data_IF_520958657112
#
_entry.id   IF_520958657112
#
_cell.length_a   1.000
_cell.length_b   1.000
_cell.length_c   1.000
_cell.angle_alpha   90.00
_cell.angle_beta   90.00
_cell.angle_gamma   90.00
#
_symmetry.space_group_name_H-M   'P 1'
#
loop_
_entity.id
_entity.type
_entity.pdbx_description
1 polymer ?
#
# COMPACT_ATOMS: atom_id res chain seq x y z
N UNK A 1 9.11 -23.55 11.08
CA UNK A 1 8.51 -22.82 10.30
C UNK A 1 9.26 -22.80 8.53
N UNK A 2 8.74 -22.94 7.59
CA UNK A 2 8.84 -23.38 6.35
C UNK A 2 9.40 -21.98 5.99
N UNK A 3 10.51 -21.82 5.54
CA UNK A 3 10.73 -20.48 4.04
C UNK A 3 10.95 -20.38 3.18
N UNK A 4 9.80 -19.44 2.71
CA UNK A 4 9.78 -19.07 1.46
C UNK A 4 10.85 -18.07 0.33
N UNK A 5 11.35 -18.16 -0.51
CA UNK A 5 12.19 -16.86 -1.02
C UNK A 5 11.15 -16.06 -1.45
N UNK A 6 11.43 -14.80 -2.08
CA UNK A 6 11.22 -13.49 -2.68
C UNK A 6 11.72 -13.10 -3.96
N UNK A 7 11.07 -13.73 -4.80
CA UNK A 7 12.30 -13.18 -6.33
C UNK A 7 11.51 -11.77 -6.95
N UNK A 8 12.37 -10.69 -6.77
CA UNK A 8 12.15 -9.36 -7.38
C UNK A 8 12.82 -8.95 -8.53
N UNK A 9 12.36 -8.53 -9.83
CA UNK A 9 13.26 -8.11 -10.55
C UNK A 9 13.13 -6.28 -10.43
N UNK A 10 14.15 -6.02 -10.39
CA UNK A 10 14.67 -4.62 -10.15
C UNK A 10 15.84 -4.16 -11.43
N UNK A 11 16.07 -2.98 -11.37
CA UNK A 11 16.99 -2.69 -12.50
C UNK A 11 18.35 -2.77 -11.63
N UNK A 12 19.65 -3.01 -12.53
CA UNK A 12 21.00 -3.09 -11.80
C UNK A 12 21.48 -1.83 -10.61
N UNK A 13 20.77 -0.39 -11.30
CA UNK A 13 21.98 0.95 -10.58
C UNK A 13 20.74 0.54 -9.44
N UNK A 14 19.88 0.54 -9.80
CA UNK A 14 18.87 0.56 -7.89
C UNK A 14 19.18 -0.39 -7.32
N UNK A 15 19.53 -1.72 -7.79
CA UNK A 15 19.35 -2.60 -6.43
C UNK A 15 20.83 -2.52 -5.93
N UNK A 16 22.20 -1.68 -6.86
CA UNK A 16 23.73 -1.23 -5.88
C UNK A 16 23.30 -0.44 -5.19
N UNK A 17 22.66 0.99 -5.47
CA UNK A 17 22.90 2.32 -4.63
C UNK A 17 21.94 1.54 -3.57
N UNK A 18 20.59 1.19 -3.61
CA UNK A 18 19.58 0.31 -2.43
C UNK A 18 20.52 -0.87 -1.53
N UNK A 19 20.74 -0.87 -1.73
CA UNK A 19 22.62 -1.96 -1.56
C UNK A 19 23.65 -1.18 -0.47
N UNK A 20 24.12 -0.03 -1.17
CA UNK A 20 24.92 0.65 -0.74
C UNK A 20 24.64 1.98 0.21
N UNK A 21 22.76 1.74 0.41
CA UNK A 21 22.60 3.01 1.36
C UNK A 21 22.11 1.88 2.68
N UNK A 22 21.21 0.60 2.19
CA UNK A 22 21.03 0.31 3.51
C UNK A 22 22.57 -0.61 3.93
N UNK A 23 23.45 -0.91 3.69
CA UNK A 23 24.81 -1.36 4.11
C UNK A 23 25.19 -0.10 5.19
N UNK A 24 25.23 1.04 4.89
CA UNK A 24 25.50 2.34 5.39
C UNK A 24 24.91 2.09 6.49
N UNK A 25 23.61 1.70 6.43
CA UNK A 25 23.01 1.65 7.67
C UNK A 25 22.77 0.17 8.74
N UNK A 26 23.60 -0.22 8.09
CA UNK A 26 24.55 -1.78 8.98
C UNK A 26 23.12 -3.01 8.70
N UNK A 27 22.22 -2.90 7.39
CA UNK A 27 21.48 -3.67 7.09
C UNK A 27 21.47 -4.21 5.50
N UNK A 28 21.40 -5.53 5.33
CA UNK A 28 21.09 -5.59 3.82
C UNK A 28 20.07 -5.47 3.34
N UNK A 29 20.11 -5.97 1.64
CA UNK A 29 18.26 -5.36 0.81
C UNK A 29 17.56 -6.98 1.54
N UNK A 30 18.12 -7.45 2.36
CA UNK A 30 17.28 -8.78 2.28
C UNK A 30 16.56 -8.67 3.75
N UNK A 31 17.21 -8.17 4.31
CA UNK A 31 16.80 -7.58 5.58
C UNK A 31 15.61 -6.32 5.86
N UNK A 32 15.96 -5.35 4.71
CA UNK A 32 15.10 -4.41 4.36
C UNK A 32 13.74 -5.02 3.98
N UNK A 33 13.62 -6.09 3.40
CA UNK A 33 12.67 -6.75 2.34
C UNK A 33 11.80 -7.21 3.25
N UNK A 34 12.76 -7.81 4.55
CA UNK A 34 11.72 -8.69 5.74
C UNK A 34 10.98 -7.86 6.27
N UNK A 35 11.42 -6.62 6.88
CA UNK A 35 11.07 -5.63 7.67
C UNK A 35 9.74 -5.19 6.97
N UNK A 36 10.17 -4.67 6.04
CA UNK A 36 9.03 -4.26 5.05
C UNK A 36 7.60 -5.17 5.06
N UNK A 37 7.88 -6.52 4.77
CA UNK A 37 7.07 -7.72 4.51
C UNK A 37 6.04 -7.62 5.62
N UNK A 38 6.74 -7.49 7.09
CA UNK A 38 6.36 -7.45 8.37
C UNK A 38 5.58 -6.72 8.94
N UNK A 39 5.74 -5.42 8.78
CA UNK A 39 5.66 -3.97 8.67
C UNK A 39 3.93 -3.97 8.25
N UNK A 40 4.15 -4.15 6.78
CA UNK A 40 3.00 -4.26 5.92
C UNK A 40 1.74 -5.28 6.30
N UNK A 41 2.08 -6.39 7.32
CA UNK A 41 1.36 -7.11 7.48
C UNK A 41 0.32 -7.03 8.56
N UNK A 42 1.76 -6.46 9.39
CA UNK A 42 0.93 -5.48 10.81
C UNK A 42 0.26 -5.02 10.78
N UNK A 43 0.34 -3.63 9.78
CA UNK A 43 -0.25 -2.36 9.90
C UNK A 43 -1.50 -2.46 8.81
N UNK A 44 -1.50 -3.18 7.80
CA UNK A 44 -1.98 -2.85 7.20
C UNK A 44 -2.14 -2.03 6.14
N UNK A 45 -0.96 -1.24 6.26
CA UNK A 45 -0.41 0.10 5.37
C UNK A 45 1.47 0.01 4.85
N UNK A 46 1.22 0.72 3.65
CA UNK A 46 2.22 0.69 3.50
C UNK A 46 3.63 1.77 4.43
N UNK A 47 5.17 1.57 4.52
CA UNK A 47 5.66 2.27 5.57
C UNK A 47 6.41 4.11 4.96
N UNK A 48 5.32 3.82 3.54
CA UNK A 48 5.47 5.39 2.86
C UNK A 48 4.62 5.74 2.59
N UNK A 49 4.12 7.32 3.16
CA UNK A 49 2.96 7.23 2.00
C UNK A 49 2.69 7.39 0.50
N UNK A 50 1.75 6.35 0.48
CA UNK A 50 1.14 5.90 -1.16
C UNK A 50 0.56 7.24 -2.16
N UNK A 51 1.31 7.99 -2.15
CA UNK A 51 0.44 9.63 -2.90
C UNK A 51 -0.10 9.35 -3.81
N UNK A 52 -0.26 8.27 -4.73
CA UNK A 52 -1.07 8.30 -5.96
C UNK A 52 -1.89 7.61 -5.49
N UNK A 53 -3.46 7.86 -5.56
CA UNK A 53 -4.66 7.01 -5.53
C UNK A 53 -4.58 5.88 -6.61
N UNK A 54 -4.99 4.89 -6.75
CA UNK A 54 -4.78 3.84 -7.64
C UNK A 54 -6.33 4.11 -8.80
N UNK A 55 -6.10 3.60 -9.76
CA UNK A 55 -7.10 4.07 -11.16
C UNK A 55 -8.64 4.05 -10.62
N UNK A 56 -8.86 2.57 -9.70
CA UNK A 56 -10.21 2.66 -9.07
C UNK A 56 -10.67 3.88 -8.47
N UNK A 57 -9.51 4.13 -7.01
CA UNK A 57 -9.86 5.08 -6.52
C UNK A 57 -10.27 6.07 -6.81
N UNK A 58 -9.44 6.96 -8.38
CA UNK A 58 -9.41 7.92 -8.62
C UNK A 58 -11.12 7.94 -9.62
N UNK A 59 -11.50 6.59 -10.19
CA UNK A 59 -12.55 6.82 -10.92
C UNK A 59 -13.78 6.96 -10.20
N UNK A 60 -13.41 6.26 -8.73
CA UNK A 60 -14.59 6.39 -7.32
C UNK A 60 -14.72 8.11 -6.71
N UNK A 61 -13.46 8.71 -7.10
CA UNK A 61 -13.48 9.87 -6.25
C UNK A 61 -14.41 11.17 -7.62
N UNK A 62 -13.49 10.88 -8.52
CA UNK A 62 -14.35 11.49 -9.70
C UNK A 62 -15.78 11.14 -9.77
N UNK A 63 -16.57 10.28 -9.53
CA UNK A 63 -17.60 10.27 -9.99
C UNK A 63 -18.41 11.06 -8.57
N UNK A 64 -18.05 10.72 -7.79
CA UNK A 64 -18.67 11.99 -6.42
C UNK A 64 -18.17 13.62 -6.92
N UNK A 65 -17.36 13.66 -7.30
CA UNK A 65 -17.01 15.21 -7.92
C UNK A 65 -18.51 15.61 -8.67
N UNK A 66 -18.62 14.24 -9.55
CA UNK A 66 -19.93 14.31 -11.02
C UNK A 66 -21.03 14.64 -10.05
N UNK A 67 -21.03 14.86 -8.45
CA UNK A 67 -22.38 13.78 -7.80
C UNK A 67 -23.32 12.87 -8.21
N UNK A 68 -22.79 12.12 -8.66
CA UNK A 68 -23.12 10.19 -9.50
C UNK A 68 -22.98 9.82 -8.26
N UNK A 69 -22.86 10.15 -7.15
CA UNK A 69 -22.65 9.17 -5.83
C UNK A 69 -24.31 9.21 -5.30
N UNK A 70 -24.31 7.73 -4.52
CA UNK A 70 -26.25 7.75 -4.11
C UNK A 70 -25.99 8.46 -2.53
N UNK A 71 -27.09 9.06 -2.49
CA UNK A 71 -26.92 10.15 -1.34
C UNK A 71 -29.09 9.64 -0.27
N UNK A 72 -28.28 9.38 0.92
CA UNK A 72 -29.43 8.58 1.62
C UNK A 72 -29.91 10.30 2.71
N UNK A 73 -31.54 10.13 3.03
CA UNK A 73 -32.42 10.80 3.95
C UNK A 73 -31.54 10.86 5.49
N UNK A 74 -30.87 9.86 5.60
CA UNK A 74 -30.40 9.76 7.38
C UNK A 74 -29.54 8.99 7.27
N UNK A 75 -28.32 8.96 8.26
CA UNK A 75 -27.05 8.26 8.59
C UNK A 75 -27.66 6.73 8.76
N UNK A 76 -29.15 6.69 9.41
CA UNK A 76 -29.82 5.35 9.59
C UNK A 76 -30.02 4.74 8.13
N UNK A 77 -30.27 5.54 7.32
CA UNK A 77 -30.83 4.61 5.43
C UNK A 77 -29.57 4.43 5.32
N UNK A 78 -28.51 5.03 5.50
CA UNK A 78 -26.73 4.94 4.51
C UNK A 78 -26.59 3.56 5.31
N UNK A 79 -26.83 3.13 6.57
CA UNK A 79 -26.09 2.27 7.54
C UNK A 79 -26.74 0.94 7.31
N UNK A 80 -27.87 1.09 7.00
CA UNK A 80 -28.74 0.27 6.80
C UNK A 80 -28.50 -0.35 5.15
N UNK A 81 -28.12 -0.08 4.33
CA UNK A 81 -27.51 0.37 2.90
C UNK A 81 -26.62 -0.58 2.94
N UNK A 82 -25.12 -0.06 3.90
CA UNK A 82 -24.27 -0.42 3.93
C UNK A 82 -23.94 -1.65 4.34
N UNK A 83 -25.19 -2.63 5.31
CA UNK A 83 -25.07 -3.68 6.04
C UNK A 83 -24.45 -3.54 7.28
N UNK A 84 -23.97 -2.29 8.10
CA UNK A 84 -23.33 -2.17 9.41
C UNK A 84 -24.36 -1.36 10.36
#
# INVERSE_FOLDING_TARGET
MATTMVHVRVDEKTKEKAAKTLAGMGISVSDAVRMLLVRVAAEKALPFEVRVPNATTVKAMRATDRAKGKRHRSADALLKELGI
#
